data_IF_788040987040
#
_entry.id   IF_788040987040
#
_cell.length_a   1.000
_cell.length_b   1.000
_cell.length_c   1.000
_cell.angle_alpha   90.00
_cell.angle_beta   90.00
_cell.angle_gamma   90.00
#
_symmetry.space_group_name_H-M   'P 1'
#
loop_
_entity.id
_entity.type
_entity.pdbx_description
1 polymer ?
#
# COMPACT_ATOMS: atom_id res chain seq x y z
N UNK A 1 9.47 -27.23 26.76
CA UNK A 1 9.03 -26.86 26.81
C UNK A 1 8.44 -26.60 26.48
N UNK A 2 7.94 -26.32 26.40
CA UNK A 2 7.56 -25.84 25.95
C UNK A 2 6.86 -25.36 26.09
N UNK A 3 6.28 -25.14 26.67
CA UNK A 3 5.61 -24.70 27.23
C UNK A 3 5.81 -24.14 27.15
N UNK A 4 5.64 -23.41 27.49
CA UNK A 4 5.47 -22.89 27.72
C UNK A 4 5.58 -21.62 27.15
N UNK A 5 5.67 -22.18 26.43
CA UNK A 5 5.69 -21.00 25.69
C UNK A 5 4.40 -21.01 25.26
N UNK A 6 3.85 -21.98 25.41
CA UNK A 6 3.27 -21.27 24.60
C UNK A 6 1.73 -20.81 25.58
N UNK A 7 2.10 -20.08 26.60
CA UNK A 7 1.44 -19.19 26.72
C UNK A 7 1.33 -18.00 26.80
N UNK A 8 2.47 -18.11 26.63
CA UNK A 8 2.95 -16.90 26.84
C UNK A 8 3.05 -16.40 25.28
N UNK A 9 3.35 -16.96 24.46
CA UNK A 9 2.69 -16.58 22.96
C UNK A 9 2.11 -16.19 22.73
N UNK A 10 0.93 -16.15 23.62
CA UNK A 10 -0.37 -15.34 22.94
C UNK A 10 -0.17 -14.01 22.61
N UNK A 11 0.32 -12.97 23.55
CA UNK A 11 0.31 -12.22 23.38
C UNK A 11 1.25 -11.39 22.12
N UNK A 12 2.03 -12.51 22.24
CA UNK A 12 3.39 -12.67 21.36
C UNK A 12 2.62 -12.04 20.10
N UNK A 13 2.26 -13.27 19.71
CA UNK A 13 1.81 -14.24 18.30
C UNK A 13 1.13 -12.38 17.26
N UNK A 14 0.50 -11.95 17.59
CA UNK A 14 -0.18 -10.61 17.38
C UNK A 14 0.86 -9.86 16.58
N UNK A 15 1.87 -9.65 17.39
CA UNK A 15 2.85 -8.40 17.01
C UNK A 15 3.66 -9.17 15.68
N UNK A 16 3.89 -10.76 15.91
CA UNK A 16 4.65 -11.01 14.86
C UNK A 16 3.75 -11.53 13.73
N UNK A 17 2.28 -12.01 13.28
CA UNK A 17 1.62 -11.60 12.59
C UNK A 17 1.68 -10.32 11.87
N UNK A 18 1.35 -9.63 12.61
CA UNK A 18 1.31 -8.09 12.05
C UNK A 18 2.79 -7.53 11.41
N UNK A 19 4.07 -8.21 11.89
CA UNK A 19 4.85 -8.30 10.84
C UNK A 19 5.07 -8.98 9.66
N UNK A 20 3.85 -9.84 9.62
CA UNK A 20 4.05 -10.88 7.96
C UNK A 20 3.01 -10.39 7.61
N UNK A 21 2.44 -8.98 7.17
CA UNK A 21 1.53 -8.55 7.06
C UNK A 21 1.65 -8.63 5.40
N UNK A 22 0.86 -7.92 4.33
CA UNK A 22 0.94 -7.64 3.24
C UNK A 22 0.99 -5.40 3.09
N UNK A 23 1.89 -5.85 2.09
CA UNK A 23 1.92 -4.29 2.10
C UNK A 23 1.40 -3.80 0.33
N UNK A 24 0.40 -3.29 0.19
CA UNK A 24 -0.11 -2.68 -1.50
C UNK A 24 0.16 -1.30 -1.59
N UNK A 25 0.70 -1.54 -2.81
CA UNK A 25 1.26 -0.10 -3.11
C UNK A 25 0.18 -0.16 -4.31
N UNK A 26 -0.84 1.11 -4.01
CA UNK A 26 -2.02 1.22 -4.38
C UNK A 26 -2.12 2.57 -5.74
N UNK A 27 -1.72 2.99 -6.89
CA UNK A 27 -1.81 3.82 -7.27
C UNK A 27 -1.73 3.65 -9.21
N UNK A 28 -1.93 4.95 -9.42
CA UNK A 28 -1.90 4.56 -11.06
C UNK A 28 -0.39 3.71 -11.71
N UNK A 29 0.53 3.88 -10.73
CA UNK A 29 1.53 4.05 -12.00
C UNK A 29 2.18 4.91 -13.11
N UNK A 30 1.05 5.64 -13.02
CA UNK A 30 1.73 6.47 -14.26
C UNK A 30 3.03 6.91 -14.86
N UNK A 31 3.51 7.85 -13.41
CA UNK A 31 5.02 7.80 -13.68
C UNK A 31 5.40 8.02 -12.38
N UNK A 32 5.20 6.69 -12.08
CA UNK A 32 6.10 6.18 -10.93
C UNK A 32 7.51 6.18 -11.09
N UNK A 33 8.93 6.06 -11.29
CA UNK A 33 9.52 6.43 -10.87
C UNK A 33 10.04 4.63 -10.62
N UNK A 34 11.37 4.02 -11.27
CA UNK A 34 12.18 2.84 -10.98
C UNK A 34 12.61 3.08 -9.47
N UNK A 35 13.19 4.37 -9.11
CA UNK A 35 13.50 4.61 -7.99
C UNK A 35 12.43 5.03 -6.79
N UNK A 36 11.01 4.79 -6.98
CA UNK A 36 10.53 4.48 -6.50
C UNK A 36 9.48 3.39 -6.18
N UNK A 37 9.62 2.52 -6.61
CA UNK A 37 9.60 1.07 -7.00
C UNK A 37 10.08 0.56 -5.88
N UNK A 38 10.98 0.95 -6.04
CA UNK A 38 12.73 0.60 -5.39
C UNK A 38 12.48 0.84 -3.74
N UNK A 39 12.11 1.95 -3.78
CA UNK A 39 11.50 2.24 -1.98
C UNK A 39 10.26 1.71 -1.88
N UNK A 40 9.40 1.04 -2.70
CA UNK A 40 8.58 0.20 -2.03
C UNK A 40 8.89 -1.03 -1.99
N UNK A 41 10.30 -1.49 -2.71
CA UNK A 41 10.41 -2.69 -2.45
C UNK A 41 11.34 -2.61 -0.69
N UNK A 42 12.20 -1.77 -0.57
CA UNK A 42 12.53 -1.72 0.72
C UNK A 42 11.87 -1.39 1.71
N UNK A 43 11.31 -0.74 1.74
CA UNK A 43 10.15 -0.86 3.00
C UNK A 43 8.98 -2.11 3.07
N UNK A 44 9.01 -2.63 2.33
CA UNK A 44 8.39 -4.04 2.30
C UNK A 44 9.48 -4.85 3.06
N UNK A 45 10.65 -4.66 2.56
CA UNK A 45 11.51 -5.77 3.11
C UNK A 45 12.00 -5.19 5.03
N UNK A 46 12.32 -3.87 5.43
CA UNK A 46 12.59 -3.26 5.54
C UNK A 46 11.89 -3.24 7.07
N UNK A 47 10.54 -3.71 6.81
CA UNK A 47 9.07 -3.29 7.94
C UNK A 47 8.91 -4.64 7.66
N UNK A 48 9.34 -5.63 7.55
CA UNK A 48 9.28 -7.33 7.36
C UNK A 48 8.26 -7.50 7.14
N UNK A 49 7.28 -7.14 6.08
CA UNK A 49 6.27 -7.80 5.33
C UNK A 49 6.47 -8.89 4.43
N UNK A 50 5.35 -9.69 4.59
CA UNK A 50 5.32 -11.09 3.81
C UNK A 50 5.05 -10.66 2.43
N UNK A 51 4.51 -9.69 1.29
CA UNK A 51 4.50 -9.29 0.24
C UNK A 51 4.35 -7.96 0.13
N UNK A 52 4.62 -7.66 -1.45
CA UNK A 52 4.41 -6.35 -1.73
C UNK A 52 3.57 -6.50 -2.79
N UNK A 53 2.53 -5.80 -2.66
CA UNK A 53 1.78 -6.23 -4.16
C UNK A 53 1.61 -4.54 -4.88
N UNK A 54 1.50 -5.23 -5.61
CA UNK A 54 1.36 -3.53 -6.64
C UNK A 54 0.23 -3.61 -7.43
N UNK A 55 -0.66 -2.86 -6.93
CA UNK A 55 -2.10 -2.98 -7.09
C UNK A 55 -2.31 -1.44 -8.51
N UNK A 56 -1.96 -1.90 -9.56
CA UNK A 56 -2.54 -0.64 -10.52
C UNK A 56 -3.89 -0.17 -10.78
N UNK A 57 -4.06 0.86 -11.20
CA UNK A 57 -5.49 1.12 -11.31
C UNK A 57 -5.78 1.45 -12.73
N UNK A 58 -7.13 0.88 -12.92
CA UNK A 58 -7.38 1.18 -14.34
C UNK A 58 -7.66 2.57 -14.88
N UNK A 59 -7.54 3.12 -16.26
CA UNK A 59 -8.03 3.93 -16.76
C UNK A 59 -8.89 5.39 -16.64
N UNK A 60 -10.67 3.96 -16.41
CA UNK A 60 -11.68 4.45 -15.62
C UNK A 60 -11.62 5.07 -14.15
N UNK A 61 -10.55 4.07 -13.04
CA UNK A 61 -10.55 5.16 -11.74
C UNK A 61 -9.87 5.64 -11.61
N UNK A 62 -8.68 6.01 -12.61
CA UNK A 62 -7.96 7.15 -12.75
C UNK A 62 -8.72 8.09 -12.83
N UNK A 63 -9.40 8.29 -13.94
CA UNK A 63 -10.02 9.44 -14.77
C UNK A 63 -11.16 9.82 -13.60
N UNK A 64 -12.30 8.67 -12.48
CA UNK A 64 -13.03 8.73 -11.71
C UNK A 64 -12.37 9.93 -10.54
N UNK A 65 -11.32 8.84 -10.34
CA UNK A 65 -11.01 9.65 -9.06
C UNK A 65 -9.85 10.66 -8.55
N UNK A 66 -8.87 11.05 -10.34
CA UNK A 66 -8.00 12.16 -9.87
C UNK A 66 -8.30 13.32 -11.40
N UNK A 67 -9.38 12.78 -12.74
CA UNK A 67 -9.58 13.24 -13.57
C UNK A 67 -8.10 13.40 -14.49
N UNK A 68 -7.58 12.83 -14.39
CA UNK A 68 -5.72 13.06 -15.47
C UNK A 68 -5.69 12.13 -16.05
N UNK A 69 -5.07 12.28 -17.32
CA UNK A 69 -5.15 11.31 -18.69
C UNK A 69 -4.08 10.43 -18.09
N UNK A 70 -3.98 8.84 -18.52
CA UNK A 70 -3.15 7.78 -17.98
C UNK A 70 -3.12 6.87 -19.40
N UNK A 71 -1.88 5.99 -19.01
CA UNK A 71 -1.48 5.81 -20.28
C UNK A 71 -2.40 4.13 -20.19
N UNK A 72 -2.48 3.21 -21.27
CA UNK A 72 -3.54 2.10 -21.37
C UNK A 72 -2.87 1.33 -19.97
N UNK A 73 -3.82 0.59 -19.56
CA UNK A 73 -3.78 -0.43 -18.49
C UNK A 73 -2.67 -1.39 -18.85
N UNK A 74 -2.88 -1.80 -19.79
CA UNK A 74 -1.85 -3.17 -20.29
C UNK A 74 -0.25 -2.45 -20.48
N UNK A 75 -0.24 -1.04 -21.01
CA UNK A 75 1.09 -0.68 -20.53
C UNK A 75 1.73 -0.72 -19.40
N UNK A 76 0.70 0.06 -18.59
CA UNK A 76 1.79 -0.05 -17.02
C UNK A 76 1.57 -0.95 -16.35
N UNK A 77 1.01 -2.04 -16.66
CA UNK A 77 1.34 -3.31 -16.45
C UNK A 77 1.99 -4.10 -17.04
N UNK A 78 2.62 -3.70 -18.01
CA UNK A 78 3.66 -4.43 -19.02
C UNK A 78 4.72 -4.12 -18.28
N UNK A 79 4.94 -2.50 -18.26
CA UNK A 79 6.13 -2.12 -17.36
C UNK A 79 6.48 -2.46 -15.66
N UNK A 80 5.49 -3.14 -15.25
CA UNK A 80 5.25 -3.17 -13.55
C UNK A 80 5.70 -4.78 -13.57
N UNK A 81 5.54 -5.27 -14.73
CA UNK A 81 5.75 -6.62 -14.90
C UNK A 81 7.48 -6.43 -15.06
N UNK A 82 8.23 -5.94 -16.05
CA UNK A 82 9.29 -6.17 -15.99
C UNK A 82 9.92 -5.78 -15.16
N UNK A 83 9.57 -4.52 -14.65
CA UNK A 83 10.25 -4.37 -13.21
C UNK A 83 10.40 -5.64 -12.21
N UNK A 84 9.43 -6.28 -11.90
CA UNK A 84 9.57 -7.16 -10.81
C UNK A 84 10.37 -8.22 -11.47
N UNK A 85 10.25 -8.70 -12.80
CA UNK A 85 11.13 -9.71 -13.67
C UNK A 85 12.73 -9.38 -13.26
N UNK A 86 12.76 -8.16 -12.90
CA UNK A 86 13.98 -7.55 -12.88
C UNK A 86 14.70 -7.78 -10.92
N UNK A 87 14.07 -8.09 -10.30
CA UNK A 87 13.99 -7.97 -8.93
C UNK A 87 14.09 -9.46 -8.48
N UNK A 88 15.24 -9.69 -7.90
CA UNK A 88 15.54 -10.99 -7.88
C UNK A 88 14.78 -11.99 -6.63
N UNK A 89 14.74 -11.47 -5.16
CA UNK A 89 14.55 -11.59 -4.35
C UNK A 89 13.19 -11.50 -3.69
N UNK A 90 12.40 -10.42 -4.07
CA UNK A 90 11.09 -10.10 -3.41
C UNK A 90 10.44 -10.93 -3.51
N UNK A 91 9.56 -10.54 -2.33
CA UNK A 91 8.13 -11.29 -2.98
C UNK A 91 7.29 -10.20 -3.60
N UNK A 92 7.11 -10.14 -4.62
CA UNK A 92 6.18 -8.95 -5.56
C UNK A 92 5.31 -9.74 -6.08
N UNK A 93 4.14 -8.89 -5.89
CA UNK A 93 3.08 -9.65 -6.75
C UNK A 93 2.53 -8.32 -7.69
N UNK A 94 1.68 -8.56 -8.68
CA UNK A 94 1.16 -7.56 -9.74
C UNK A 94 -0.68 -7.90 -9.44
N UNK A 95 -1.23 -7.42 -8.82
CA UNK A 95 -2.65 -8.10 -8.81
C UNK A 95 -3.63 -6.90 -10.06
N UNK A 96 -3.90 -7.85 -10.66
CA UNK A 96 -4.93 -7.14 -11.98
C UNK A 96 -6.15 -7.08 -12.14
N UNK A 97 -6.90 -6.70 -10.93
CA UNK A 97 -8.34 -7.01 -10.45
C UNK A 97 -9.00 -6.01 -11.66
N UNK A 98 -8.43 -4.58 -11.85
CA UNK A 98 -8.63 -3.35 -12.24
C UNK A 98 -8.76 -4.10 -14.16
N UNK A 99 -7.76 -4.50 -14.08
CA UNK A 99 -7.72 -4.78 -15.65
C UNK A 99 -8.76 -6.08 -15.84
N UNK A 100 -8.97 -6.72 -15.35
CA UNK A 100 -10.24 -7.69 -15.60
C UNK A 100 -11.76 -7.11 -15.47
N UNK A 101 -11.31 -5.67 -14.87
CA UNK A 101 -13.35 -5.67 -14.48
C UNK A 101 -13.21 -4.44 -15.55
N UNK A 102 -11.84 -3.77 -16.25
CA UNK A 102 -12.22 -2.90 -16.81
C UNK A 102 -13.33 -1.76 -16.83
N UNK A 103 -13.33 -1.54 -15.74
CA UNK A 103 -13.95 -0.14 -15.36
C UNK A 103 -13.55 0.22 -13.80
N UNK A 104 -14.61 1.08 -13.54
CA UNK A 104 -14.22 2.43 -12.17
C UNK A 104 -14.21 0.99 -11.43
N UNK A 105 -13.38 1.32 -10.19
CA UNK A 105 -13.40 0.05 -8.94
C UNK A 105 -13.33 1.30 -7.76
N UNK A 106 -14.45 1.10 -7.16
CA UNK A 106 -14.27 1.82 -5.85
C UNK A 106 -13.50 1.43 -4.88
N UNK A 107 -12.37 2.34 -4.31
CA UNK A 107 -11.21 1.66 -3.37
C UNK A 107 -12.02 1.17 -2.37
N UNK A 108 -13.35 1.18 -2.27
CA UNK A 108 -13.75 0.17 -1.05
C UNK A 108 -13.94 -1.18 -1.71
N UNK A 109 -14.41 -1.22 -2.91
CA UNK A 109 -14.13 -2.64 -3.55
C UNK A 109 -12.84 -2.82 -3.71
N UNK A 110 -11.91 -1.95 -4.21
CA UNK A 110 -10.39 -2.77 -4.27
C UNK A 110 -10.04 -3.16 -2.70
N UNK A 111 -10.14 -2.60 -1.95
CA UNK A 111 -9.44 -2.69 -0.48
C UNK A 111 -10.25 -4.71 -0.01
N UNK A 112 -11.37 -4.53 -0.55
CA UNK A 112 -12.27 -5.78 0.30
C UNK A 112 -11.51 -6.93 -0.82
N UNK A 113 -11.41 -7.06 -2.19
CA UNK A 113 -10.85 -8.01 -2.73
C UNK A 113 -9.31 -7.54 -2.45
N UNK A 114 -9.06 -6.69 -1.45
CA UNK A 114 -6.94 -7.34 -1.46
C UNK A 114 -6.82 -8.09 -0.02
N UNK A 115 -8.02 -7.32 0.83
CA UNK A 115 -8.56 -8.05 2.10
C UNK A 115 -8.38 -9.59 1.99
N UNK A 116 -9.15 -10.13 1.07
CA UNK A 116 -9.62 -11.63 1.06
C UNK A 116 -8.92 -12.10 0.04
N UNK A 117 -8.09 -11.66 -0.89
CA UNK A 117 -6.65 -12.32 -1.74
C UNK A 117 -5.99 -12.58 -0.87
N UNK A 118 -5.39 -11.66 -0.14
CA UNK A 118 -4.26 -11.05 0.59
C UNK A 118 -3.77 -11.69 1.94
N UNK A 119 -5.23 -10.93 2.74
CA UNK A 119 -5.29 -11.60 3.92
C UNK A 119 -4.69 -10.31 4.78
N UNK A 120 -5.00 -10.59 5.85
CA UNK A 120 -4.48 -9.45 7.14
C UNK A 120 -3.06 -9.86 7.66
N UNK A 121 -1.92 -8.76 8.52
CA UNK A 121 -3.11 -7.53 8.53
C UNK A 121 -2.45 -6.20 7.50
N UNK A 122 -2.83 -5.56 6.24
CA UNK A 122 -2.92 -4.96 5.11
C UNK A 122 -2.86 -3.69 5.30
N UNK A 123 -1.48 -3.36 4.46
CA UNK A 123 -1.12 -1.52 4.55
C UNK A 123 -1.18 -1.39 3.58
N UNK A 124 -1.27 -0.08 3.28
CA UNK A 124 -1.48 0.87 1.97
C UNK A 124 -0.33 1.72 1.97
N UNK A 125 0.67 1.41 1.25
CA UNK A 125 1.53 2.22 1.22
C UNK A 125 1.64 3.49 -0.42
N UNK A 126 1.22 4.49 -0.37
CA UNK A 126 0.94 5.88 -0.73
C UNK A 126 1.72 6.81 -0.95
N UNK A 127 1.20 7.79 -2.41
CA UNK A 127 1.83 8.63 -1.97
C UNK A 127 1.08 9.28 -1.05
N UNK A 128 1.74 10.68 -0.70
CA UNK A 128 0.87 11.96 -0.07
C UNK A 128 -0.11 12.42 -1.08
N UNK A 129 -0.26 12.47 -2.33
CA UNK A 129 -1.16 12.53 -3.13
C UNK A 129 -2.26 11.59 -3.04
N UNK A 130 -2.29 10.31 -2.99
CA UNK A 130 -3.29 9.28 -3.31
C UNK A 130 -3.63 9.28 -1.42
N UNK A 131 -2.92 9.75 -0.78
CA UNK A 131 -3.34 9.16 0.74
C UNK A 131 -4.23 10.35 1.05
N UNK A 132 -4.45 11.95 0.39
CA UNK A 132 -5.22 12.87 0.29
C UNK A 132 -6.82 12.70 -0.28
N UNK A 133 -6.00 12.25 -1.23
CA UNK A 133 -7.12 11.63 -2.13
C UNK A 133 -8.53 10.74 -1.43
N UNK A 134 -7.59 9.55 -0.83
CA UNK A 134 -8.26 8.65 0.12
C UNK A 134 -9.08 8.84 1.05
N UNK A 135 -8.63 9.83 1.77
CA UNK A 135 -8.64 10.86 2.94
C UNK A 135 -10.20 11.19 3.23
N UNK A 136 -10.43 11.85 1.34
CA UNK A 136 -11.69 12.38 0.88
C UNK A 136 -12.65 11.92 1.00
N UNK A 137 -12.46 10.49 0.60
CA UNK A 137 -14.06 9.51 0.34
C UNK A 137 -14.40 8.93 1.46
N UNK A 138 -15.72 8.58 1.03
CA UNK A 138 -16.93 8.29 2.05
C UNK A 138 -16.35 7.38 2.82
N UNK A 139 -15.86 6.17 2.33
CA UNK A 139 -15.18 5.00 2.68
C UNK A 139 -14.13 4.76 3.80
N UNK A 140 -13.15 6.05 3.35
CA UNK A 140 -12.13 6.00 4.09
C UNK A 140 -12.01 5.71 5.69
N UNK A 141 -13.27 6.60 6.78
CA UNK A 141 -13.39 6.23 8.11
C UNK A 141 -13.47 4.48 8.37
N UNK A 142 -14.65 4.18 7.45
CA UNK A 142 -14.61 2.73 7.99
C UNK A 142 -13.65 1.61 7.93
N UNK A 143 -12.62 2.20 7.19
CA UNK A 143 -11.69 1.69 6.54
C UNK A 143 -10.28 1.78 7.24
N UNK A 144 -10.17 2.96 7.86
CA UNK A 144 -8.68 3.22 8.25
C UNK A 144 -8.91 2.58 9.73
N UNK A 145 -10.27 2.33 9.97
CA UNK A 145 -9.43 1.78 10.97
C UNK A 145 -9.24 0.20 10.94
N UNK A 146 -9.24 -0.58 10.27
CA UNK A 146 -9.33 -1.70 9.90
C UNK A 146 -7.86 -2.01 9.26
N UNK A 147 -6.98 -1.04 8.54
CA UNK A 147 -6.23 -1.06 7.90
C UNK A 147 -4.93 0.38 8.39
N UNK A 148 -4.03 0.37 7.91
CA UNK A 148 -2.69 1.20 8.15
C UNK A 148 -1.92 1.48 7.00
N UNK A 149 -2.10 3.09 7.09
CA UNK A 149 -0.86 3.66 5.57
C UNK A 149 0.45 3.90 5.99
N UNK A 150 1.15 3.12 4.87
CA UNK A 150 2.31 4.03 5.12
C UNK A 150 2.54 4.86 3.40
N UNK A 151 3.15 6.19 4.04
CA UNK A 151 2.92 7.03 3.20
C UNK A 151 4.85 6.96 2.80
N UNK A 152 4.95 7.12 1.19
CA UNK A 152 6.16 6.77 0.51
C UNK A 152 6.87 8.56 0.94
N UNK A 153 6.39 9.55 1.61
CA UNK A 153 6.96 10.57 1.83
C UNK A 153 6.32 12.14 2.84
N UNK A 154 6.18 12.72 3.14
CA UNK A 154 5.74 13.26 3.83
C UNK A 154 4.98 14.14 2.72
N UNK A 155 3.57 14.34 3.25
CA UNK A 155 2.66 15.69 2.42
C UNK A 155 3.34 16.91 2.72
N UNK A 156 3.06 17.78 1.74
CA UNK A 156 3.77 19.12 1.60
C UNK A 156 2.85 20.17 2.44
N UNK A 157 3.68 20.68 2.91
CA UNK A 157 3.36 22.20 3.54
C UNK A 157 2.44 22.24 3.60
N UNK A 158 1.34 22.33 4.67
CA UNK A 158 -0.52 22.47 4.21
C UNK A 158 -0.92 22.06 3.54
N UNK A 159 -0.66 20.66 2.99
CA UNK A 159 -1.69 19.80 1.93
C UNK A 159 -2.05 18.69 3.04
N UNK A 160 -1.96 19.05 4.11
CA UNK A 160 -2.25 17.46 4.56
C UNK A 160 -3.79 17.39 4.85
N UNK A 161 -4.60 16.33 4.57
CA UNK A 161 -6.37 16.08 5.12
C UNK A 161 -6.41 16.43 5.77
N UNK A 162 -7.23 16.93 6.35
CA UNK A 162 -7.59 16.97 7.96
C UNK A 162 -8.13 15.76 8.40
N UNK A 163 -8.54 14.56 7.57
CA UNK A 163 -9.24 13.40 8.41
C UNK A 163 -7.49 12.89 8.32
N UNK A 164 -6.52 13.09 8.03
CA UNK A 164 -5.26 12.32 8.70
C UNK A 164 -4.92 12.85 9.17
N UNK A 165 -4.78 13.98 9.26
CA UNK A 165 -4.58 14.65 10.83
C UNK A 165 -5.50 14.25 11.92
N UNK A 166 -6.63 13.74 12.20
CA UNK A 166 -7.77 12.83 12.88
C UNK A 166 -6.98 11.42 12.80
N UNK A 167 -6.66 10.81 11.80
CA UNK A 167 -6.32 9.92 11.59
C UNK A 167 -4.92 9.51 11.88
N UNK A 168 -4.15 10.58 12.67
CA UNK A 168 -2.62 10.43 12.54
C UNK A 168 -2.09 9.11 13.24
N UNK A 169 -2.93 8.57 14.25
CA UNK A 169 -2.18 7.22 14.15
C UNK A 169 -2.11 5.89 13.84
N UNK A 170 -2.82 6.18 12.59
CA UNK A 170 -3.16 5.07 11.66
C UNK A 170 -2.39 4.95 10.49
N UNK A 171 -1.22 5.96 10.76
CA UNK A 171 -0.25 6.14 9.44
C UNK A 171 0.94 6.33 9.84
N UNK A 172 2.05 6.34 9.12
CA UNK A 172 2.88 6.81 9.13
C UNK A 172 3.98 7.22 7.52
N UNK A 173 4.96 7.80 7.85
CA UNK A 173 5.66 7.95 6.74
C UNK A 173 6.74 7.13 6.24
N UNK A 174 7.62 6.26 5.11
CA UNK A 174 8.55 5.49 5.32
C UNK A 174 9.79 6.68 4.58
N UNK A 175 10.59 6.53 5.18
CA UNK A 175 12.14 7.52 4.66
C UNK A 175 13.16 6.90 4.50
N UNK A 176 13.06 5.70 4.26
CA UNK A 176 14.20 4.91 4.25
C UNK A 176 14.90 4.46 5.03
N UNK A 177 14.79 4.62 6.77
CA UNK A 177 15.43 4.42 7.28
C UNK A 177 16.29 5.00 8.09
N UNK A 178 16.34 6.10 7.40
CA UNK A 178 17.47 7.07 7.88
C UNK A 178 17.13 7.55 8.92
N UNK A 179 16.10 7.71 9.36
CA UNK A 179 15.90 8.10 10.68
C UNK A 179 16.43 7.45 11.95
N UNK A 180 16.64 6.04 11.74
CA UNK A 180 16.86 5.41 12.55
C UNK A 180 18.09 5.48 13.17
N UNK A 181 19.05 5.81 12.62
CA UNK A 181 20.68 6.25 13.05
C UNK A 181 20.15 7.44 13.42
N UNK A 182 19.84 8.24 13.50
CA UNK A 182 19.78 9.28 14.34
C UNK A 182 19.06 9.55 15.32
N UNK A 183 19.06 7.95 16.59
CA UNK A 183 18.96 7.99 18.05
C UNK A 183 19.97 7.79 18.31
#
# INVERSE_FOLDING_TARGET
MNRNQGKVPFGYEPVEDSRAGTLVYYDSFEETSDAELAAAADAASALSFRTLVLYPLHEATVKRMARQPVRPYYARMDRLHDWRRSRESANIAVDGLEGKRKKYTPIDSALRHLTETYGTPLFLYLSPEMANLFASFDSFESWIVRIRLLLAAEPASGRLHPRLAQYAHRWNVYDGGERADER
#
